data_IF_201476303219
#
_entry.id   IF_201476303219
#
_cell.length_a   1.000
_cell.length_b   1.000
_cell.length_c   1.000
_cell.angle_alpha   90.00
_cell.angle_beta   90.00
_cell.angle_gamma   90.00
#
_symmetry.space_group_name_H-M   'P 1'
#
loop_
_entity.id
_entity.type
_entity.pdbx_description
1 polymer ?
#
# COMPACT_ATOMS: atom_id res chain seq x y z
N UNK A 1 25.79 -10.98 -31.31
CA UNK A 1 25.28 -11.42 -29.48
C UNK A 1 25.21 -9.59 -28.88
N UNK A 2 24.12 -9.42 -29.24
CA UNK A 2 23.19 -8.06 -28.58
C UNK A 2 23.24 -8.53 -27.02
N UNK A 3 24.37 -8.08 -26.13
CA UNK A 3 24.84 -7.67 -24.46
C UNK A 3 23.47 -7.23 -23.59
N UNK A 4 22.49 -8.00 -23.77
CA UNK A 4 21.14 -7.23 -23.14
C UNK A 4 21.73 -6.65 -21.48
N UNK A 5 20.94 -5.71 -21.19
CA UNK A 5 21.63 -4.92 -19.66
C UNK A 5 20.30 -5.44 -18.60
N UNK A 6 21.06 -6.28 -18.22
CA UNK A 6 20.60 -7.19 -16.93
C UNK A 6 19.43 -6.07 -16.17
N UNK A 7 19.84 -4.88 -15.87
CA UNK A 7 18.95 -4.20 -15.30
C UNK A 7 17.49 -2.94 -15.64
N UNK A 8 17.28 -3.72 -16.56
CA UNK A 8 15.53 -3.19 -17.13
C UNK A 8 14.63 -3.95 -16.41
N UNK A 9 14.67 -3.32 -14.63
CA UNK A 9 13.18 -3.53 -13.99
C UNK A 9 11.78 -3.82 -15.45
N UNK A 10 11.09 -5.06 -15.11
CA UNK A 10 10.11 -4.87 -15.83
C UNK A 10 8.92 -3.73 -15.50
N UNK A 11 9.33 -2.79 -14.71
CA UNK A 11 8.34 -1.59 -14.59
C UNK A 11 9.08 -0.38 -14.60
N UNK A 12 8.13 0.69 -15.02
CA UNK A 12 9.10 2.15 -15.10
C UNK A 12 9.53 2.47 -13.92
N UNK A 13 10.94 2.98 -14.16
CA UNK A 13 11.29 3.91 -12.70
C UNK A 13 11.51 5.43 -12.85
N UNK A 14 10.82 5.91 -11.74
CA UNK A 14 10.29 7.33 -11.54
C UNK A 14 11.98 7.86 -10.91
N UNK A 15 12.19 9.49 -11.45
CA UNK A 15 13.21 10.16 -10.84
C UNK A 15 12.75 11.00 -9.17
N UNK A 16 12.49 9.76 -8.21
CA UNK A 16 12.04 10.13 -7.13
C UNK A 16 13.49 10.13 -6.01
N UNK A 17 13.65 10.75 -5.13
CA UNK A 17 14.45 10.29 -4.17
C UNK A 17 14.08 10.14 -2.87
N UNK A 18 13.68 8.71 -1.80
CA UNK A 18 13.00 8.72 -0.50
C UNK A 18 13.04 9.58 0.20
N UNK A 19 11.65 10.53 0.61
CA UNK A 19 11.74 11.74 1.23
C UNK A 19 12.49 10.73 3.29
N UNK A 20 11.77 9.56 3.46
CA UNK A 20 12.04 9.27 4.66
C UNK A 20 12.69 7.86 4.70
N UNK A 21 13.54 7.53 5.56
CA UNK A 21 13.96 6.18 5.52
C UNK A 21 12.90 4.64 6.07
N UNK A 22 12.60 3.83 5.59
CA UNK A 22 11.78 2.82 6.13
C UNK A 22 11.77 2.82 7.61
N UNK A 23 12.90 2.72 8.51
CA UNK A 23 12.63 2.77 9.81
C UNK A 23 11.71 3.85 10.68
N UNK A 24 12.16 5.06 9.77
CA UNK A 24 10.69 6.04 10.23
C UNK A 24 9.27 5.96 10.25
N UNK A 25 9.24 5.40 8.88
CA UNK A 25 8.24 4.74 7.74
C UNK A 25 7.35 3.61 8.98
N UNK A 26 7.81 2.86 9.69
CA UNK A 26 7.65 1.66 10.38
C UNK A 26 7.53 2.39 12.22
N UNK A 27 8.02 3.56 12.42
CA UNK A 27 8.29 3.82 13.71
C UNK A 27 6.55 4.81 13.87
N UNK A 28 6.31 5.15 12.83
CA UNK A 28 5.43 6.38 12.95
C UNK A 28 4.09 4.97 13.15
N UNK A 29 3.84 4.39 11.56
CA UNK A 29 3.03 3.42 11.63
C UNK A 29 2.66 2.08 13.35
N UNK A 30 3.92 2.29 13.69
CA UNK A 30 3.32 1.58 14.99
C UNK A 30 2.54 2.51 16.27
N UNK A 31 3.03 3.83 16.34
CA UNK A 31 2.25 4.84 16.76
C UNK A 31 0.82 4.68 16.63
N UNK A 32 0.34 5.24 15.28
CA UNK A 32 -0.44 5.22 14.89
C UNK A 32 -1.27 3.28 15.02
N UNK A 33 -1.03 2.59 14.70
CA UNK A 33 -1.81 1.54 15.17
C UNK A 33 -1.76 0.91 16.34
N UNK A 34 -0.81 1.15 17.33
CA UNK A 34 -1.50 1.43 18.87
C UNK A 34 -2.34 2.70 19.38
N UNK A 35 -2.71 3.49 18.87
CA UNK A 35 -3.46 4.79 19.01
C UNK A 35 -4.75 3.26 18.22
N UNK A 36 -4.81 3.13 17.01
CA UNK A 36 -6.15 2.54 16.66
C UNK A 36 -6.32 1.49 17.13
N UNK A 37 -6.03 1.13 18.75
CA UNK A 37 -6.33 0.00 19.41
C UNK A 37 -6.02 -1.48 18.67
N UNK A 38 -4.65 -1.31 18.30
CA UNK A 38 -4.11 -2.53 17.21
C UNK A 38 -2.60 -2.95 18.61
N UNK A 39 -2.16 -4.55 18.30
CA UNK A 39 -1.21 -5.02 19.27
C UNK A 39 -0.55 -5.29 17.75
N UNK A 40 0.91 -5.13 18.04
CA UNK A 40 2.04 -5.65 17.29
C UNK A 40 1.91 -7.26 17.87
N UNK A 41 2.02 -7.62 16.16
CA UNK A 41 2.60 -9.50 16.64
C UNK A 41 3.96 -9.84 16.41
N UNK A 42 4.56 -10.44 16.99
CA UNK A 42 5.47 -10.97 16.76
C UNK A 42 6.09 -11.35 15.52
N UNK A 43 7.10 -10.59 14.85
CA UNK A 43 7.44 -11.10 13.15
C UNK A 43 7.27 -12.76 12.86
N UNK A 44 6.62 -12.94 12.10
CA UNK A 44 6.30 -14.47 11.59
C UNK A 44 5.88 -14.21 10.13
N UNK A 45 7.22 -15.19 9.65
CA UNK A 45 6.48 -15.27 7.69
C UNK A 45 4.88 -16.37 7.79
N UNK A 46 4.38 -15.26 6.71
CA UNK A 46 3.40 -15.91 5.93
C UNK A 46 3.84 -16.54 4.45
N UNK A 47 3.87 -17.44 4.81
CA UNK A 47 4.26 -18.62 3.72
C UNK A 47 5.97 -18.23 3.50
N UNK A 48 5.98 -17.44 2.25
CA UNK A 48 7.98 -17.16 1.97
C UNK A 48 7.94 -15.78 1.91
N UNK A 49 7.13 -14.96 2.61
CA UNK A 49 7.02 -14.00 2.87
C UNK A 49 7.74 -13.38 4.22
N UNK A 50 8.31 -12.38 5.02
CA UNK A 50 8.09 -12.11 6.27
C UNK A 50 7.64 -10.60 5.87
N UNK A 51 6.75 -10.02 6.82
CA UNK A 51 5.79 -8.64 6.77
C UNK A 51 6.86 -7.72 7.67
N UNK A 52 6.56 -7.09 7.37
CA UNK A 52 7.81 -5.78 8.01
C UNK A 52 6.73 -5.32 9.39
N UNK A 53 5.23 -5.49 9.03
CA UNK A 53 4.75 -5.13 10.39
C UNK A 53 3.57 -6.31 10.48
N UNK A 54 3.02 -6.66 11.50
CA UNK A 54 1.75 -7.47 11.70
C UNK A 54 1.32 -7.06 13.11
N UNK A 55 0.39 -6.75 12.86
CA UNK A 55 -1.18 -6.55 13.85
C UNK A 55 -2.47 -7.26 13.60
N UNK A 56 -3.01 -6.66 15.17
CA UNK A 56 -4.37 -7.66 15.59
C UNK A 56 -4.91 -6.34 16.25
N UNK A 57 -6.32 -6.08 15.77
CA UNK A 57 -7.04 -5.26 16.79
C UNK A 57 -7.24 -6.03 17.96
N UNK A 58 -7.28 -5.58 19.49
CA UNK A 58 -7.26 -5.70 20.45
C UNK A 58 -8.75 -5.72 21.21
N UNK A 59 -9.28 -5.48 20.70
CA UNK A 59 -10.77 -5.46 21.05
C UNK A 59 -12.28 -6.26 20.45
N UNK A 60 -11.75 -6.75 19.60
CA UNK A 60 -12.42 -7.68 18.49
C UNK A 60 -12.97 -9.31 18.46
N UNK A 61 -14.28 -9.64 18.50
CA UNK A 61 -14.77 -10.65 19.12
C UNK A 61 -13.93 -11.72 17.60
N UNK A 62 -13.76 -10.74 16.29
CA UNK A 62 -13.18 -11.04 14.97
C UNK A 62 -11.62 -10.88 15.54
N UNK A 63 -10.56 -11.32 14.85
CA UNK A 63 -9.29 -11.21 14.89
C UNK A 63 -9.03 -10.21 13.39
N UNK A 64 -9.74 -9.05 13.42
CA UNK A 64 -8.81 -7.99 12.21
C UNK A 64 -7.23 -8.50 12.50
N UNK A 65 -6.77 -8.65 11.98
CA UNK A 65 -5.30 -9.15 11.57
C UNK A 65 -4.89 -8.43 10.50
N UNK A 66 -3.99 -7.61 10.54
CA UNK A 66 -3.37 -6.36 9.16
C UNK A 66 -1.81 -6.91 8.93
N UNK A 67 -1.57 -6.38 8.18
CA UNK A 67 -0.31 -7.32 7.65
C UNK A 67 0.19 -5.96 6.49
N UNK A 68 1.82 -5.70 6.72
CA UNK A 68 2.58 -4.23 6.33
C UNK A 68 3.61 -4.63 5.07
N UNK A 69 3.88 -4.29 4.41
CA UNK A 69 4.97 -4.61 3.42
C UNK A 69 5.54 -2.98 3.46
N UNK A 70 6.40 -2.24 4.07
CA UNK A 70 6.74 -0.71 3.92
C UNK A 70 8.39 -0.77 3.38
N UNK A 71 7.89 0.68 2.37
CA UNK A 71 9.02 0.57 1.36
C UNK A 71 9.46 2.16 1.09
N UNK A 72 10.39 2.50 0.77
CA UNK A 72 10.95 4.02 1.02
C UNK A 72 10.69 4.90 -0.39
N UNK A 73 9.88 4.37 -1.28
CA UNK A 73 9.08 4.90 -2.05
C UNK A 73 8.33 4.67 -3.20
N UNK A 74 7.38 5.25 -4.54
CA UNK A 74 6.99 4.25 -5.53
C UNK A 74 7.72 3.31 -6.25
N UNK A 75 9.18 3.36 -6.54
CA UNK A 75 9.78 2.83 -7.35
C UNK A 75 9.97 1.50 -6.70
N UNK A 76 9.79 0.78 -5.48
CA UNK A 76 9.69 -0.18 -4.91
C UNK A 76 8.16 -0.58 -4.78
N UNK A 77 7.11 -0.17 -4.80
CA UNK A 77 5.60 -0.57 -4.68
C UNK A 77 5.28 -1.54 -5.69
N UNK A 78 5.70 -1.91 -6.68
CA UNK A 78 5.28 -2.98 -7.46
C UNK A 78 6.14 -4.09 -6.95
N UNK A 79 6.84 -4.23 -6.23
CA UNK A 79 7.81 -5.19 -5.24
C UNK A 79 7.01 -5.75 -4.08
N UNK A 80 6.84 -4.48 -3.10
CA UNK A 80 5.77 -4.41 -1.92
C UNK A 80 4.23 -5.47 -2.20
N UNK A 81 3.63 -4.48 -3.94
CA UNK A 81 2.24 -5.73 -3.64
C UNK A 81 2.76 -7.00 -4.46
N UNK A 82 4.03 -7.57 -4.75
CA UNK A 82 3.95 -8.91 -5.10
C UNK A 82 4.72 -9.49 -3.78
N UNK A 83 5.06 -8.97 -2.84
CA UNK A 83 4.96 -9.30 -1.22
C UNK A 83 3.87 -9.65 -0.87
N UNK A 84 2.73 -8.65 -0.94
CA UNK A 84 1.46 -8.87 -0.15
C UNK A 84 1.01 -9.98 -1.40
N UNK A 85 1.35 -10.42 -2.47
CA UNK A 85 0.71 -11.01 -2.76
C UNK A 85 0.85 -12.63 -3.11
N UNK A 86 2.35 -12.48 -2.58
CA UNK A 86 2.84 -13.69 -2.33
C UNK A 86 2.11 -14.05 -0.41
N UNK A 87 2.24 -13.30 -0.03
CA UNK A 87 1.44 -13.44 1.52
C UNK A 87 -0.23 -14.18 1.19
N UNK A 88 -0.96 -13.60 0.19
CA UNK A 88 -2.80 -13.56 0.07
C UNK A 88 -2.53 -14.88 -0.22
N UNK A 89 -1.38 -15.58 -1.05
CA UNK A 89 -1.93 -17.20 -1.30
C UNK A 89 -2.02 -17.59 -0.27
N UNK A 90 -1.24 -17.66 0.89
CA UNK A 90 -1.63 -18.06 1.97
C UNK A 90 -2.38 -17.91 2.78
N UNK A 91 -2.81 -16.60 2.96
CA UNK A 91 -4.16 -16.11 3.84
C UNK A 91 -5.54 -15.61 3.38
N UNK A 92 -5.49 -15.43 2.21
CA UNK A 92 -6.49 -15.06 1.22
C UNK A 92 -7.24 -14.33 1.61
N UNK A 93 -8.79 -13.97 1.85
CA UNK A 93 -9.44 -12.71 2.01
C UNK A 93 -9.50 -12.88 3.64
N UNK A 94 -8.26 -13.41 4.46
CA UNK A 94 -8.88 -13.30 6.00
C UNK A 94 -8.10 -12.40 6.82
N UNK A 95 -7.34 -11.42 5.91
CA UNK A 95 -6.66 -10.34 6.99
C UNK A 95 -6.48 -9.05 5.79
N UNK A 96 -6.06 -7.94 6.21
CA UNK A 96 -5.14 -6.84 5.11
C UNK A 96 -4.22 -6.98 4.93
N UNK A 97 -3.99 -6.53 3.43
CA UNK A 97 -2.43 -6.90 2.75
C UNK A 97 -2.46 -4.80 2.65
N UNK A 98 -1.44 -4.25 3.54
CA UNK A 98 -1.08 -2.92 2.78
C UNK A 98 0.35 -2.82 3.12
N UNK A 99 0.74 -1.81 1.86
CA UNK A 99 1.63 -1.60 1.38
C UNK A 99 1.37 0.17 1.85
N UNK A 100 3.09 -0.04 2.62
CA UNK A 100 2.83 1.68 2.96
C UNK A 100 4.03 2.46 2.66
N UNK A 101 3.94 3.16 2.18
CA UNK A 101 4.78 4.28 1.49
C UNK A 101 4.75 5.64 2.09
N UNK A 102 6.23 6.66 2.26
CA UNK A 102 6.20 7.68 2.64
C UNK A 102 5.34 8.40 1.87
N UNK A 103 5.13 9.69 1.77
CA UNK A 103 4.70 10.82 1.33
C UNK A 103 5.41 10.42 -0.19
N UNK A 104 4.56 10.45 -1.16
CA UNK A 104 5.51 10.43 -2.47
C UNK A 104 4.57 11.67 -3.62
N UNK A 105 5.18 11.65 -4.61
CA UNK A 105 4.60 13.09 -5.59
C UNK A 105 3.56 12.56 -5.64
N UNK A 106 2.19 13.32 -6.24
CA UNK A 106 0.80 13.09 -6.70
C UNK A 106 0.94 12.40 -8.06
N UNK A 107 1.65 13.37 -8.90
CA UNK A 107 2.30 13.24 -10.75
C UNK A 107 2.58 11.69 -10.21
N UNK A 108 4.02 11.45 -9.83
CA UNK A 108 4.24 9.66 -9.75
C UNK A 108 3.21 8.80 -9.46
N UNK A 109 2.73 9.18 -8.23
CA UNK A 109 1.66 8.06 -7.91
C UNK A 109 0.40 7.79 -9.07
N UNK A 110 -0.14 8.79 -9.81
CA UNK A 110 -1.12 9.10 -10.64
C UNK A 110 -0.33 8.32 -11.95
N UNK A 111 0.67 8.52 -12.71
CA UNK A 111 1.60 8.03 -13.38
C UNK A 111 1.70 6.45 -13.58
N UNK A 112 2.05 5.95 -12.08
CA UNK A 112 1.90 4.39 -11.48
C UNK A 112 0.47 3.99 -11.53
N UNK A 113 -0.64 4.42 -11.22
CA UNK A 113 -1.84 3.77 -10.86
C UNK A 113 -2.54 4.04 -11.69
N UNK A 114 -2.34 4.74 -12.93
CA UNK A 114 -3.47 5.01 -14.14
C UNK A 114 -3.21 5.08 -15.32
N UNK A 115 -1.93 6.38 -15.56
CA UNK A 115 -1.43 6.96 -17.08
C UNK A 115 -0.44 5.88 -17.50
N UNK A 116 0.88 5.09 -16.54
CA UNK A 116 1.78 4.33 -17.47
C UNK A 116 1.96 2.75 -17.03
N UNK A 117 0.96 2.70 -15.73
CA UNK A 117 1.45 1.18 -15.56
C UNK A 117 0.09 0.30 -15.18
N UNK A 118 -1.14 1.40 -14.93
CA UNK A 118 -2.73 1.22 -14.67
C UNK A 118 -2.47 -0.29 -13.27
N UNK A 119 -1.65 -0.15 -12.47
CA UNK A 119 -2.24 -1.24 -11.16
C UNK A 119 -2.93 -0.56 -10.55
N UNK A 120 -3.96 0.44 -10.39
CA UNK A 120 -5.20 0.75 -9.84
C UNK A 120 -6.07 -0.58 -9.75
N UNK A 121 -6.56 -1.15 -10.72
CA UNK A 121 -7.43 -2.14 -10.80
C UNK A 121 -6.82 -3.55 -10.36
N UNK A 122 -5.62 -3.65 -10.41
CA UNK A 122 -4.78 -4.89 -9.70
C UNK A 122 -4.89 -4.97 -8.41
N UNK A 123 -4.69 -3.76 -7.77
CA UNK A 123 -4.64 -3.34 -6.25
C UNK A 123 -6.38 -4.06 -6.05
N UNK A 124 -6.93 -2.77 -6.63
CA UNK A 124 -8.65 -2.96 -6.47
C UNK A 124 -8.65 -4.67 -6.45
N UNK A 125 -8.63 -5.29 -7.23
CA UNK A 125 -9.31 -6.69 -7.64
C UNK A 125 -9.00 -7.49 -6.47
N UNK A 126 -7.55 -7.06 -5.55
CA UNK A 126 -6.84 -8.10 -4.92
C UNK A 126 -6.86 -7.69 -3.38
N UNK A 127 -7.89 -6.32 -3.13
CA UNK A 127 -8.60 -5.92 -1.80
C UNK A 127 -6.94 -5.61 -1.28
N UNK A 128 -5.80 -5.34 -1.95
CA UNK A 128 -5.01 -4.51 -1.53
C UNK A 128 -5.07 -3.08 -1.10
N UNK A 129 -4.48 -2.63 0.03
CA UNK A 129 -3.92 -1.27 0.41
C UNK A 129 -2.56 -0.57 0.22
N UNK A 130 -3.30 0.51 -0.62
CA UNK A 130 -2.23 1.71 -0.37
C UNK A 130 -1.93 2.44 0.93
N UNK A 131 -1.11 3.10 1.58
CA UNK A 131 -0.95 3.96 2.70
C UNK A 131 -0.16 5.07 2.50
N UNK A 132 -0.42 5.68 2.73
CA UNK A 132 0.63 7.18 2.99
C UNK A 132 1.06 7.38 4.09
N UNK A 133 2.04 7.34 4.90
CA UNK A 133 2.69 7.59 6.09
C UNK A 133 3.81 9.00 5.79
N UNK A 134 3.36 10.22 6.66
CA UNK A 134 4.03 11.02 6.59
C UNK A 134 4.62 10.64 8.71
N UNK A 135 5.86 10.39 8.47
CA UNK A 135 6.89 10.63 9.72
C UNK A 135 7.12 11.94 10.64
N UNK A 136 7.22 13.06 9.83
CA UNK A 136 7.48 14.38 9.67
C UNK A 136 6.38 15.45 10.54
N UNK A 137 4.96 14.38 10.44
CA UNK A 137 3.31 15.21 10.84
C UNK A 137 2.66 14.03 11.80
N UNK A 138 3.60 12.98 12.05
CA UNK A 138 3.01 11.76 12.59
C UNK A 138 1.37 11.50 12.04
N UNK A 139 1.39 11.44 10.52
CA UNK A 139 0.26 11.17 10.21
C UNK A 139 -0.04 9.87 9.16
N UNK A 140 -0.88 9.07 9.46
CA UNK A 140 -1.22 8.40 8.00
C UNK A 140 -2.54 8.01 7.27
N UNK A 141 -2.12 7.80 6.22
CA UNK A 141 -3.38 8.11 5.08
C UNK A 141 -3.85 6.66 4.13
N UNK A 142 -5.10 6.67 4.09
CA UNK A 142 -4.95 5.28 3.12
C UNK A 142 -5.78 6.05 2.09
N UNK A 143 -4.99 5.79 0.64
CA UNK A 143 -5.37 6.34 -0.60
C UNK A 143 -5.58 5.47 -1.38
N UNK A 144 -5.91 3.79 -1.64
CA UNK A 144 -6.51 3.14 -1.97
C UNK A 144 -6.74 1.81 -1.39
N UNK A 145 -8.08 1.43 -1.72
CA UNK A 145 -8.98 0.46 -0.49
C UNK A 145 -9.31 0.71 0.56
N UNK A 146 -9.72 0.28 1.48
CA UNK A 146 -9.93 0.61 3.06
C UNK A 146 -10.30 -0.29 3.68
N UNK A 147 -8.94 -0.69 5.26
CA UNK A 147 -9.80 -1.48 6.54
C UNK A 147 -10.65 -2.27 5.94
N UNK A 148 -11.05 -3.67 6.45
CA UNK A 148 -12.53 -4.44 7.33
C UNK A 148 -12.75 -4.20 7.75
N UNK A 149 -12.20 -3.19 8.69
CA UNK A 149 -13.13 -3.39 10.45
C UNK A 149 -13.42 -1.30 9.85
N UNK A 150 -14.73 -1.49 9.47
CA UNK A 150 -15.21 0.21 9.36
C UNK A 150 -14.69 1.53 9.80
N UNK A 151 -14.77 0.82 11.41
CA UNK A 151 -14.09 1.79 12.74
C UNK A 151 -12.59 2.39 12.01
N UNK A 152 -11.95 1.47 11.98
CA UNK A 152 -10.48 1.82 11.34
C UNK A 152 -10.58 3.39 10.94
N UNK A 153 -11.20 3.58 9.81
CA UNK A 153 -10.86 4.34 8.81
C UNK A 153 -10.89 5.87 9.93
N UNK A 154 -11.55 5.59 10.89
CA UNK A 154 -12.03 7.14 11.58
C UNK A 154 -10.30 8.09 12.38
N UNK A 155 -9.59 6.66 12.29
CA UNK A 155 -8.16 7.11 12.40
C UNK A 155 -6.84 7.97 11.97
N UNK A 156 -7.55 8.07 10.53
CA UNK A 156 -6.90 8.28 9.40
C UNK A 156 -6.96 9.86 9.26
N UNK A 157 -6.21 10.65 8.81
CA UNK A 157 -6.00 11.83 8.83
C UNK A 157 -6.73 12.40 8.10
N UNK A 158 -7.36 12.36 6.92
CA UNK A 158 -7.96 12.99 6.00
C UNK A 158 -9.02 11.60 5.53
N UNK A 159 -10.33 11.37 6.20
CA UNK A 159 -11.25 10.96 5.42
C UNK A 159 -11.63 11.51 3.87
N UNK A 160 -11.18 12.55 3.31
CA UNK A 160 -11.48 13.18 2.53
C UNK A 160 -11.08 12.41 1.14
N UNK A 161 -9.88 11.68 1.39
CA UNK A 161 -9.37 10.75 0.16
C UNK A 161 -10.00 10.22 -0.55
N UNK A 162 -10.83 10.09 -0.18
CA UNK A 162 -12.17 8.98 -1.29
C UNK A 162 -12.05 10.14 -2.12
N UNK A 163 -12.09 11.51 -2.29
CA UNK A 163 -11.76 12.35 -3.42
C UNK A 163 -11.06 11.51 -4.59
N UNK A 164 -9.50 11.34 -3.57
CA UNK A 164 -8.20 11.30 -4.72
C UNK A 164 -8.84 9.73 -5.50
N UNK A 165 -9.60 9.00 -4.72
CA UNK A 165 -9.58 7.46 -4.95
C UNK A 165 -10.78 7.52 -5.91
N UNK A 166 -11.29 8.00 -5.65
CA UNK A 166 -12.73 8.35 -6.92
C UNK A 166 -12.18 9.30 -8.16
N UNK A 167 -11.41 10.16 -8.45
CA UNK A 167 -10.93 10.57 -9.63
C UNK A 167 -9.97 9.44 -10.17
N UNK A 168 -8.68 8.83 -9.28
CA UNK A 168 -8.21 7.88 -10.11
C UNK A 168 -8.99 6.88 -10.54
N UNK A 169 -10.51 6.37 -9.86
CA UNK A 169 -11.10 5.45 -10.71
C UNK A 169 -12.10 5.70 -11.63
N UNK A 170 -12.22 7.55 -12.05
CA UNK A 170 -13.08 7.93 -13.19
C UNK A 170 -11.73 7.98 -14.09
N UNK A 171 -10.81 8.22 -13.88
CA UNK A 171 -9.90 8.10 -15.29
C UNK A 171 -9.22 6.84 -15.50
N UNK A 172 -9.20 5.55 -14.52
CA UNK A 172 -8.83 4.73 -15.13
C UNK A 172 -9.66 4.17 -16.23
N UNK A 173 -11.28 4.28 -15.81
CA UNK A 173 -12.15 3.52 -16.24
C UNK A 173 -12.71 4.70 -17.48
N UNK A 174 -12.01 5.73 -17.62
CA UNK A 174 -12.04 6.37 -18.88
C UNK A 174 -11.24 5.94 -19.89
N UNK A 175 -10.05 6.10 -19.57
CA UNK A 175 -8.75 5.59 -20.06
C UNK A 175 -9.34 3.78 -20.86
N UNK A 176 -10.02 2.83 -19.64
CA UNK A 176 -10.05 1.65 -20.38
C UNK A 176 -11.11 1.99 -21.35
N UNK A 177 -12.30 2.44 -21.74
CA UNK A 177 -13.30 2.61 -22.73
C UNK A 177 -12.66 3.60 -23.73
N UNK A 178 -11.58 4.29 -23.60
CA UNK A 178 -11.15 4.66 -24.99
C UNK A 178 -9.79 3.94 -25.49
N UNK A 179 -9.43 2.96 -24.72
CA UNK A 179 -8.61 1.76 -25.26
C UNK A 179 -9.57 1.02 -26.34
N UNK A 180 -10.53 0.61 -25.51
CA UNK A 180 -11.60 -0.60 -26.00
C UNK A 180 -12.82 -0.02 -27.26
N UNK A 181 -12.37 1.39 -27.66
CA UNK A 181 -13.57 1.56 -29.11
C UNK A 181 -12.16 2.72 -30.00
#
# INVERSE_FOLDING_TARGET
MNSENPDKSWYRQYDEEPLFPKHEVIKTLHGFLDYAGYSLLPEKPVGFMKPDISAVCKDKKKKDEIIFVVREGVNEAVEGFRELAAAKCFRHNKIDYVLALPPVSEHYLIEFLIEQEEWFFPIKDHLFQLWLVNPEKDKVDCLIGWPRNDDFKHYFSNPNLVGFSGYIANKATQKMMDEEF
#
